data_IF_293058540639
#
_entry.id   IF_293058540639
#
_cell.length_a   1.000
_cell.length_b   1.000
_cell.length_c   1.000
_cell.angle_alpha   90.00
_cell.angle_beta   90.00
_cell.angle_gamma   90.00
#
_symmetry.space_group_name_H-M   'P 1'
#
loop_
_entity.id
_entity.type
_entity.pdbx_description
1 polymer ?
#
# COMPACT_ATOMS: atom_id res chain seq x y z
N UNK A 1 -9.69 -34.15 -11.51
CA UNK A 1 -10.75 -34.66 -10.58
C UNK A 1 -11.60 -33.92 -10.97
N UNK A 2 -12.23 -34.75 -11.80
CA UNK A 2 -13.66 -33.99 -12.88
C UNK A 2 -14.75 -33.97 -11.88
N UNK A 3 -15.66 -32.87 -11.72
CA UNK A 3 -16.42 -32.63 -10.99
C UNK A 3 -17.74 -33.32 -11.44
N UNK A 4 -18.47 -33.85 -10.49
CA UNK A 4 -19.78 -34.24 -10.65
C UNK A 4 -21.02 -33.45 -10.91
N UNK A 5 -21.84 -33.86 -11.49
CA UNK A 5 -23.04 -33.38 -11.89
C UNK A 5 -23.58 -32.53 -10.57
N UNK A 6 -23.54 -33.42 -9.31
CA UNK A 6 -24.19 -32.71 -8.33
C UNK A 6 -22.97 -31.48 -7.60
N UNK A 7 -21.31 -31.73 -7.33
CA UNK A 7 -21.13 -30.96 -7.18
C UNK A 7 -20.89 -29.72 -7.92
N UNK A 8 -21.25 -29.72 -9.03
CA UNK A 8 -21.36 -28.71 -10.17
C UNK A 8 -22.55 -27.74 -9.68
N UNK A 9 -23.67 -28.27 -9.38
CA UNK A 9 -24.93 -28.02 -9.07
C UNK A 9 -24.33 -26.99 -7.27
N UNK A 10 -23.88 -27.59 -6.53
CA UNK A 10 -23.67 -26.94 -5.20
C UNK A 10 -22.59 -26.06 -5.42
N UNK A 11 -21.61 -25.83 -6.72
CA UNK A 11 -20.78 -25.18 -6.39
C UNK A 11 -21.15 -23.52 -7.19
N UNK A 12 -22.15 -23.65 -8.29
CA UNK A 12 -23.17 -22.88 -8.72
C UNK A 12 -23.86 -22.07 -7.84
N UNK A 13 -24.78 -22.53 -6.68
CA UNK A 13 -25.09 -22.10 -5.41
C UNK A 13 -24.34 -21.42 -4.50
N UNK A 14 -23.35 -22.39 -4.08
CA UNK A 14 -22.11 -21.46 -3.07
C UNK A 14 -21.48 -19.98 -4.06
N UNK A 15 -20.95 -20.07 -5.27
CA UNK A 15 -20.56 -19.06 -6.09
C UNK A 15 -21.72 -17.96 -6.14
N UNK A 16 -23.22 -18.13 -6.59
CA UNK A 16 -24.07 -17.47 -6.39
C UNK A 16 -24.14 -16.45 -4.81
N UNK A 17 -24.41 -17.00 -4.45
CA UNK A 17 -24.37 -16.93 -2.63
C UNK A 17 -23.25 -15.80 -2.46
N UNK A 18 -21.78 -16.38 -2.62
CA UNK A 18 -20.48 -15.85 -2.24
C UNK A 18 -20.24 -14.38 -3.25
N UNK A 19 -20.34 -14.46 -4.19
CA UNK A 19 -20.85 -12.79 -5.68
C UNK A 19 -22.31 -12.36 -4.50
N UNK A 20 -23.27 -12.62 -4.23
CA UNK A 20 -23.94 -11.81 -3.81
C UNK A 20 -23.82 -10.80 -2.82
N UNK A 21 -23.21 -11.51 -1.57
CA UNK A 21 -22.46 -11.35 -0.54
C UNK A 21 -21.65 -10.52 -0.48
N UNK A 22 -20.38 -11.03 -1.19
CA UNK A 22 -19.47 -10.22 -1.29
C UNK A 22 -19.85 -8.35 -2.20
N UNK A 23 -20.77 -8.45 -3.38
CA UNK A 23 -21.32 -7.39 -3.53
C UNK A 23 -21.93 -6.35 -2.64
N UNK A 24 -22.45 -7.13 -1.73
CA UNK A 24 -23.23 -6.59 -0.69
C UNK A 24 -21.70 -5.80 0.13
N UNK A 25 -21.19 -6.48 0.60
CA UNK A 25 -20.22 -6.00 1.63
C UNK A 25 -19.29 -4.47 0.82
N UNK A 26 -19.05 -5.04 -0.40
CA UNK A 26 -17.82 -4.49 -0.93
C UNK A 26 -18.67 -2.84 -1.47
N UNK A 27 -19.96 -2.77 -2.18
CA UNK A 27 -21.12 -2.00 -2.30
C UNK A 27 -21.20 -1.20 -0.98
N UNK A 28 -21.50 -1.70 0.06
CA UNK A 28 -21.45 -1.02 1.57
C UNK A 28 -20.09 -0.13 1.95
N UNK A 29 -19.38 -0.91 1.64
CA UNK A 29 -17.91 -0.21 1.50
C UNK A 29 -17.60 1.15 0.76
N UNK A 30 -17.71 0.49 -0.60
CA UNK A 30 -17.48 1.85 -1.50
C UNK A 30 -18.78 2.86 -1.04
N UNK A 31 -19.60 2.80 -0.84
CA UNK A 31 -20.42 4.00 -0.41
C UNK A 31 -19.41 4.75 0.91
N UNK A 32 -19.35 3.62 1.88
CA UNK A 32 -18.76 5.06 2.85
C UNK A 32 -17.55 5.79 2.85
N UNK A 33 -16.69 4.68 1.68
CA UNK A 33 -15.12 5.69 1.31
C UNK A 33 -15.50 6.76 0.49
N UNK A 34 -16.73 6.27 -0.47
CA UNK A 34 -17.01 7.77 -1.28
C UNK A 34 -17.83 8.41 -0.79
N UNK A 35 -18.40 8.86 0.41
CA UNK A 35 -18.69 9.80 1.51
C UNK A 35 -17.92 10.59 2.07
N UNK A 36 -16.60 9.39 3.05
CA UNK A 36 -15.19 10.07 2.75
C UNK A 36 -14.76 10.93 1.82
N UNK A 37 -14.93 10.83 0.61
CA UNK A 37 -13.66 11.22 -0.15
C UNK A 37 -14.64 12.30 -0.42
N UNK A 38 -15.98 12.38 -0.21
CA UNK A 38 -16.80 13.72 -0.72
C UNK A 38 -16.57 14.73 0.18
N UNK A 39 -16.30 14.45 1.23
CA UNK A 39 -15.25 15.75 2.43
C UNK A 39 -14.12 16.31 1.74
N UNK A 40 -13.62 15.66 0.63
CA UNK A 40 -12.41 16.71 0.09
C UNK A 40 -12.76 16.73 -1.51
N UNK A 41 -13.85 16.72 -1.75
CA UNK A 41 -14.26 17.64 -3.06
C UNK A 41 -14.11 19.00 -2.94
N UNK A 42 -13.70 19.80 -4.00
CA UNK A 42 -13.31 21.65 -3.73
C UNK A 42 -11.82 21.71 -3.28
N UNK A 43 -11.23 20.72 -2.85
CA UNK A 43 -9.71 21.13 -2.17
C UNK A 43 -9.14 20.58 -3.70
N UNK A 44 -7.88 22.01 -3.61
CA UNK A 44 -7.34 21.84 -4.78
C UNK A 44 -8.01 21.63 -6.31
N UNK A 45 -7.87 20.76 -7.10
CA UNK A 45 -7.92 20.30 -8.11
C UNK A 45 -9.11 18.66 -7.87
N UNK A 46 -9.16 18.60 -6.77
CA UNK A 46 -9.95 17.24 -6.31
C UNK A 46 -11.69 17.32 -6.69
N UNK A 47 -12.32 17.34 -7.54
CA UNK A 47 -13.28 17.12 -8.02
C UNK A 47 -14.35 15.48 -7.63
N UNK A 48 -15.55 15.08 -7.68
CA UNK A 48 -16.18 14.70 -7.43
C UNK A 48 -16.04 13.27 -8.81
N UNK A 49 -15.52 13.55 -9.92
CA UNK A 49 -15.50 12.59 -10.87
C UNK A 49 -13.96 11.63 -10.35
N UNK A 50 -12.95 12.10 -9.31
CA UNK A 50 -11.95 11.47 -8.93
C UNK A 50 -12.39 11.48 -7.65
N UNK A 51 -12.98 11.49 -6.93
CA UNK A 51 -13.61 10.75 -5.99
C UNK A 51 -14.47 9.21 -6.15
N UNK A 52 -15.07 9.34 -7.51
CA UNK A 52 -16.08 8.30 -8.11
C UNK A 52 -14.27 7.11 -8.54
N UNK A 53 -13.74 7.71 -9.02
CA UNK A 53 -12.38 7.41 -9.37
C UNK A 53 -11.51 6.78 -8.64
N UNK A 54 -11.71 6.90 -7.22
CA UNK A 54 -10.19 6.40 -6.36
C UNK A 54 -11.46 5.74 -5.46
N UNK A 55 -12.26 5.92 -5.57
CA UNK A 55 -13.49 4.56 -4.82
C UNK A 55 -13.53 3.36 -5.69
N UNK A 56 -13.57 3.62 -6.89
CA UNK A 56 -13.76 2.51 -8.10
C UNK A 56 -12.09 1.85 -7.79
N UNK A 57 -11.14 2.84 -8.27
CA UNK A 57 -9.92 2.03 -8.05
C UNK A 57 -9.49 1.34 -6.77
N UNK A 58 -10.11 1.82 -5.42
CA UNK A 58 -9.80 1.11 -4.56
C UNK A 58 -10.93 0.10 -3.82
N UNK A 59 -11.57 -0.25 -5.05
CA UNK A 59 -12.24 -1.76 -4.95
C UNK A 59 -12.01 -3.02 -4.46
N UNK A 60 -10.73 -3.47 -5.72
CA UNK A 60 -10.13 -4.70 -5.20
C UNK A 60 -9.40 -5.00 -4.11
N UNK A 61 -8.97 -3.85 -3.72
CA UNK A 61 -8.89 -3.87 -1.85
C UNK A 61 -9.88 -4.75 -1.03
N UNK A 62 -10.67 -3.97 -1.31
CA UNK A 62 -12.42 -3.77 -0.64
C UNK A 62 -12.46 -5.32 -0.90
N UNK A 63 -12.63 -6.36 -2.21
CA UNK A 63 -12.84 -7.46 -2.25
C UNK A 63 -11.65 -8.52 -2.07
N UNK A 64 -10.50 -8.01 -1.72
CA UNK A 64 -9.61 -9.40 -0.97
C UNK A 64 -9.97 -8.62 0.27
N UNK A 65 -10.45 -7.68 0.91
CA UNK A 65 -10.46 -8.06 2.29
C UNK A 65 -11.94 -8.64 3.23
N UNK A 66 -13.36 -8.39 2.01
CA UNK A 66 -14.22 -9.34 2.73
C UNK A 66 -14.27 -10.83 1.93
N UNK A 67 -13.40 -10.84 1.07
CA UNK A 67 -13.48 -12.37 0.55
C UNK A 67 -13.71 -13.15 1.46
N UNK A 68 -12.88 -13.14 2.54
CA UNK A 68 -12.95 -14.60 3.50
C UNK A 68 -13.83 -14.45 4.71
N UNK A 69 -14.79 -13.46 4.61
CA UNK A 69 -16.03 -13.27 5.13
C UNK A 69 -17.41 -13.62 4.49
N UNK A 70 -17.15 -13.19 3.07
CA UNK A 70 -18.11 -13.70 2.42
C UNK A 70 -18.26 -14.89 1.83
N UNK A 71 -17.26 -15.69 1.30
CA UNK A 71 -16.80 -17.29 1.40
C UNK A 71 -17.64 -17.86 2.41
N UNK A 72 -17.31 -17.80 3.68
CA UNK A 72 -18.11 -17.90 4.55
C UNK A 72 -19.28 -17.84 4.11
N UNK A 73 -19.68 -16.89 4.73
CA UNK A 73 -21.37 -16.00 4.52
C UNK A 73 -22.30 -16.85 3.62
N UNK A 74 -21.66 -17.26 2.19
CA UNK A 74 -22.09 -17.12 0.93
C UNK A 74 -22.16 -19.03 1.27
N UNK A 75 -21.50 -19.30 1.66
CA UNK A 75 -21.37 -21.06 1.90
C UNK A 75 -22.55 -21.36 3.00
N UNK A 76 -22.60 -20.94 3.78
CA UNK A 76 -23.88 -21.23 4.78
C UNK A 76 -24.91 -20.66 4.32
N UNK A 77 -24.95 -19.27 3.44
CA UNK A 77 -26.47 -19.32 2.70
C UNK A 77 -26.42 -19.87 1.89
N UNK A 78 -25.78 -20.93 1.26
CA UNK A 78 -25.83 -21.81 -0.04
C UNK A 78 -26.51 -23.02 0.47
N UNK A 79 -25.83 -23.50 0.87
CA UNK A 79 -25.97 -24.69 2.03
C UNK A 79 -27.67 -24.66 2.58
N UNK A 80 -27.80 -23.46 3.69
CA UNK A 80 -28.76 -23.05 4.29
C UNK A 80 -30.18 -23.11 3.49
N UNK A 81 -29.97 -22.85 2.07
CA UNK A 81 -31.09 -22.48 1.34
C UNK A 81 -31.44 -24.02 0.59
N UNK A 82 -29.88 -25.07 -0.17
CA UNK A 82 -30.46 -26.26 -0.05
C UNK A 82 -30.98 -27.14 0.86
N UNK A 83 -30.95 -26.58 2.47
CA UNK A 83 -31.18 -27.79 3.23
C UNK A 83 -32.80 -27.34 3.30
N UNK A 84 -32.96 -26.39 3.44
CA UNK A 84 -34.63 -25.55 3.41
C UNK A 84 -34.86 -26.33 2.55
N UNK A 85 -34.92 -26.13 1.43
CA UNK A 85 -35.52 -26.91 0.15
C UNK A 85 -35.29 -28.42 0.12
N UNK A 86 -35.46 -29.15 1.08
CA UNK A 86 -34.70 -30.68 1.60
C UNK A 86 -34.00 -31.38 -0.04
N UNK A 87 -33.18 -30.13 -0.41
CA UNK A 87 -32.33 -31.22 -1.56
C UNK A 87 -30.84 -31.83 -1.13
N UNK A 88 -30.74 -30.96 0.25
CA UNK A 88 -29.42 -32.02 0.98
C UNK A 88 -29.80 -32.94 1.04
N UNK A 89 -31.04 -33.16 1.78
CA UNK A 89 -31.64 -34.72 2.22
C UNK A 89 -31.82 -35.67 0.53
N UNK A 90 -32.71 -34.86 -0.33
CA UNK A 90 -32.53 -35.93 -1.92
C UNK A 90 -31.04 -36.68 -2.06
N UNK A 91 -30.12 -35.38 -1.76
CA UNK A 91 -28.96 -35.95 -2.28
C UNK A 91 -27.70 -36.70 -1.40
N UNK A 92 -28.77 -36.60 -0.07
CA UNK A 92 -27.84 -37.72 0.95
C UNK A 92 -28.47 -39.21 0.55
N UNK A 93 -30.16 -39.31 0.54
CA UNK A 93 -30.57 -40.44 0.30
C UNK A 93 -30.06 -41.25 -0.94
N UNK A 94 -29.62 -40.34 -2.43
CA UNK A 94 -29.04 -41.08 -3.22
C UNK A 94 -27.39 -41.52 -3.09
N UNK A 95 -27.03 -41.08 -2.03
CA UNK A 95 -25.80 -41.40 -1.44
C UNK A 95 -24.92 -40.90 -1.49
N UNK A 96 -25.04 -39.48 -1.78
CA UNK A 96 -24.05 -37.94 -1.44
C UNK A 96 -23.62 -38.19 -0.04
N UNK A 97 -22.63 -38.71 0.27
CA UNK A 97 -21.98 -38.08 1.78
C UNK A 97 -21.86 -36.47 2.24
N UNK A 98 -21.98 -36.24 3.26
CA UNK A 98 -22.28 -34.98 4.26
C UNK A 98 -20.48 -34.49 3.79
N UNK A 99 -19.26 -35.64 3.64
CA UNK A 99 -18.33 -35.64 3.39
C UNK A 99 -18.01 -35.19 2.33
N UNK A 100 -18.69 -35.93 0.90
CA UNK A 100 -18.83 -35.22 -0.42
C UNK A 100 -19.38 -33.69 -0.52
N UNK A 101 -20.33 -33.78 0.18
CA UNK A 101 -20.55 -31.99 0.13
C UNK A 101 -19.90 -30.94 0.57
N UNK A 102 -19.26 -31.36 1.31
CA UNK A 102 -17.80 -30.69 2.52
C UNK A 102 -16.75 -30.08 1.28
N UNK A 103 -16.53 -31.62 0.30
CA UNK A 103 -15.57 -31.61 -0.30
C UNK A 103 -15.74 -30.76 -1.94
N UNK A 104 -17.37 -30.81 -1.97
CA UNK A 104 -17.80 -30.24 -3.33
C UNK A 104 -17.56 -28.32 -2.77
N UNK A 105 -17.92 -28.01 -1.08
CA UNK A 105 -17.69 -26.82 -1.28
C UNK A 105 -16.25 -25.75 -1.27
N UNK A 106 -14.90 -27.28 -0.42
CA UNK A 106 -13.45 -27.04 -0.88
C UNK A 106 -13.37 -26.83 -2.22
N UNK A 107 -13.91 -27.69 -3.24
CA UNK A 107 -13.17 -27.74 -4.68
C UNK A 107 -13.91 -26.36 -4.89
N UNK A 108 -15.41 -25.82 -4.90
CA UNK A 108 -15.26 -24.20 -5.37
C UNK A 108 -15.17 -23.34 -4.32
N UNK A 109 -14.68 -23.25 -3.26
CA UNK A 109 -13.32 -22.49 -2.70
C UNK A 109 -12.21 -21.84 -3.11
N UNK A 110 -11.48 -23.31 -3.33
CA UNK A 110 -10.21 -23.53 -3.37
C UNK A 110 -9.30 -21.96 -5.07
N UNK A 111 -10.33 -22.39 -5.77
CA UNK A 111 -9.84 -21.94 -7.01
C UNK A 111 -10.35 -20.25 -6.85
N UNK A 112 -11.14 -20.22 -5.88
CA UNK A 112 -11.56 -18.51 -5.73
C UNK A 112 -10.72 -17.94 -4.61
N UNK A 113 -9.78 -18.58 -3.87
CA UNK A 113 -9.29 -18.39 -2.94
C UNK A 113 -7.57 -17.79 -3.71
N UNK A 114 -6.92 -19.23 -4.47
CA UNK A 114 -6.14 -19.11 -5.46
C UNK A 114 -6.25 -17.94 -6.35
N UNK A 115 -7.25 -17.30 -7.00
CA UNK A 115 -7.78 -15.74 -7.66
C UNK A 115 -7.44 -15.16 -6.96
N UNK A 116 -8.28 -14.47 -6.07
CA UNK A 116 -7.94 -13.41 -4.86
C UNK A 116 -6.44 -13.52 -4.68
N UNK A 117 -5.57 -14.53 -4.16
CA UNK A 117 -4.62 -14.53 -3.63
C UNK A 117 -3.81 -13.83 -5.21
N UNK A 118 -3.55 -14.29 -6.03
CA UNK A 118 -2.89 -13.57 -7.43
C UNK A 118 -2.78 -11.90 -7.44
N UNK A 119 -4.40 -11.49 -7.63
CA UNK A 119 -5.36 -10.40 -7.59
C UNK A 119 -4.28 -9.36 -6.82
N UNK A 120 -4.57 -10.15 -5.24
CA UNK A 120 -3.95 -9.59 -4.16
C UNK A 120 -2.46 -8.85 -4.30
N UNK A 121 -1.43 -9.99 -5.02
CA UNK A 121 -0.30 -9.49 -4.48
C UNK A 121 -0.15 -8.52 -6.34
N UNK A 122 -0.57 -8.89 -7.19
CA UNK A 122 -0.33 -7.96 -8.60
C UNK A 122 -0.85 -7.15 -8.65
N UNK A 123 -2.08 -7.24 -8.52
CA UNK A 123 -3.36 -5.79 -9.21
C UNK A 123 -3.57 -4.97 -8.17
N UNK A 124 -3.93 -5.18 -7.08
CA UNK A 124 -4.12 -4.28 -5.85
C UNK A 124 -2.97 -3.28 -5.50
N UNK A 125 -1.51 -3.55 -5.26
CA UNK A 125 -0.57 -3.03 -5.36
C UNK A 125 -0.84 -1.40 -6.12
N UNK A 126 -1.19 -2.00 -7.71
CA UNK A 126 -1.28 -1.19 -8.72
C UNK A 126 -2.09 -0.17 -8.44
N UNK A 127 -2.99 -1.20 -8.36
CA UNK A 127 -4.61 0.17 -8.52
C UNK A 127 -4.75 1.00 -6.99
N UNK A 128 -4.10 0.73 -5.99
CA UNK A 128 -4.15 1.36 -4.87
C UNK A 128 -3.04 2.25 -4.99
N UNK A 129 -1.74 2.34 -5.56
CA UNK A 129 -0.92 3.05 -5.50
C UNK A 129 -1.16 4.30 -6.87
N UNK A 130 -2.01 3.79 -7.94
CA UNK A 130 -2.11 4.76 -8.78
C UNK A 130 -3.62 5.53 -8.48
N UNK A 131 -3.97 4.79 -7.50
CA UNK A 131 -5.35 5.96 -6.56
C UNK A 131 -4.87 6.79 -5.67
N UNK A 132 -3.73 6.35 -4.98
CA UNK A 132 -3.17 7.57 -4.21
C UNK A 132 -2.56 8.66 -4.82
N UNK A 133 -1.75 8.17 -5.77
CA UNK A 133 -1.12 9.16 -7.11
C UNK A 133 -2.16 9.80 -6.95
N UNK A 134 -3.04 10.26 -7.95
CA UNK A 134 -4.44 10.59 -8.52
C UNK A 134 -5.10 11.14 -7.37
N UNK A 135 -5.17 10.92 -6.41
CA UNK A 135 -6.04 11.61 -5.14
C UNK A 135 -4.59 13.02 -4.19
N UNK A 136 -3.57 12.36 -4.61
CA UNK A 136 -2.16 13.41 -4.03
C UNK A 136 -2.05 14.48 -5.32
N UNK A 137 -1.88 14.39 -6.13
CA UNK A 137 -1.65 15.10 -7.45
C UNK A 137 -2.94 16.14 -7.16
N UNK A 138 -4.20 15.58 -6.66
CA UNK A 138 -5.16 16.40 -7.29
C UNK A 138 -5.41 17.46 -6.26
N UNK A 139 -5.21 16.97 -4.76
CA UNK A 139 -5.12 17.58 -3.64
C UNK A 139 -3.97 18.54 -3.41
N UNK A 140 -2.98 18.30 -3.68
CA UNK A 140 -1.96 19.36 -4.14
C UNK A 140 -1.49 20.57 -4.52
N UNK A 141 -2.26 20.06 -5.89
CA UNK A 141 -2.41 21.11 -7.17
C UNK A 141 -1.08 20.44 -8.25
N UNK A 142 -1.00 19.57 -8.25
CA UNK A 142 -0.15 18.87 -9.28
C UNK A 142 1.63 19.06 -8.28
N UNK A 143 1.75 19.27 -7.04
CA UNK A 143 2.89 18.88 -6.58
C UNK A 143 2.77 17.87 -6.07
N UNK A 144 3.22 16.77 -6.71
CA UNK A 144 4.09 15.19 -6.10
C UNK A 144 4.36 15.14 -5.01
N UNK A 145 3.60 14.33 -3.99
CA UNK A 145 4.42 13.66 -2.55
C UNK A 145 4.52 14.59 -1.69
N UNK A 146 3.62 15.46 -1.18
CA UNK A 146 3.34 16.06 -0.08
C UNK A 146 3.41 14.72 1.37
N UNK A 147 4.18 14.35 1.87
CA UNK A 147 4.13 13.67 2.45
C UNK A 147 3.91 14.57 4.41
N UNK A 148 2.62 13.99 4.43
CA UNK A 148 2.44 15.38 5.78
C UNK A 148 3.35 15.83 6.89
N UNK A 149 4.15 14.61 6.65
CA UNK A 149 5.22 14.56 8.24
C UNK A 149 6.57 14.51 7.54
N UNK A 150 6.61 14.66 6.16
CA UNK A 150 8.06 14.05 5.92
C UNK A 150 8.58 12.70 6.49
N UNK A 151 9.67 13.02 5.14
CA UNK A 151 10.49 11.54 5.07
C UNK A 151 11.71 11.53 5.88
N UNK A 152 11.46 10.68 6.98
CA UNK A 152 13.43 9.85 7.82
C UNK A 152 13.81 9.01 7.10
N UNK A 153 15.13 9.25 6.71
CA UNK A 153 15.96 7.93 5.88
C UNK A 153 17.12 8.39 6.92
N UNK A 154 18.05 7.34 6.86
CA UNK A 154 19.26 6.78 7.37
C UNK A 154 20.42 6.73 6.97
N UNK A 155 21.58 7.19 6.55
CA UNK A 155 22.90 6.70 5.57
C UNK A 155 23.51 7.01 6.42
N UNK A 156 24.26 5.60 6.97
CA UNK A 156 25.57 5.52 7.54
C UNK A 156 25.05 6.21 9.22
N UNK A 157 26.12 6.99 9.27
CA UNK A 157 25.59 8.47 10.87
C UNK A 157 25.25 9.16 10.05
N UNK A 158 24.33 9.28 9.31
CA UNK A 158 23.72 10.82 8.83
C UNK A 158 22.13 10.37 8.91
N UNK A 159 21.26 11.41 9.87
CA UNK A 159 19.98 11.27 9.67
C UNK A 159 19.18 12.31 8.61
N UNK A 160 18.39 11.54 7.37
CA UNK A 160 18.48 13.05 6.76
C UNK A 160 16.54 12.59 6.92
N UNK A 161 15.83 13.82 6.97
CA UNK A 161 14.95 14.38 7.06
C UNK A 161 14.07 15.42 5.81
N UNK A 162 13.59 14.69 4.83
CA UNK A 162 13.27 15.66 3.59
C UNK A 162 11.56 15.87 4.26
N UNK A 163 10.98 16.85 3.71
CA UNK A 163 10.24 17.39 4.25
C UNK A 163 9.36 17.46 3.16
N UNK A 164 9.22 17.95 1.34
CA UNK A 164 8.41 17.25 0.79
C UNK A 164 9.46 16.83 -0.91
N UNK A 165 9.08 16.11 -1.38
CA UNK A 165 9.88 14.98 -2.29
C UNK A 165 8.49 15.70 -3.72
N UNK A 166 9.35 16.78 -4.55
CA UNK A 166 8.51 17.28 -5.35
C UNK A 166 8.42 16.50 -6.77
N UNK A 167 9.52 15.80 -7.29
CA UNK A 167 9.45 14.81 -7.95
C UNK A 167 10.41 13.45 -7.49
N UNK A 168 10.81 12.53 -8.44
CA UNK A 168 11.30 11.64 -8.30
C UNK A 168 12.64 12.32 -8.47
N UNK A 169 13.28 13.75 -8.83
CA UNK A 169 14.36 14.26 -8.76
C UNK A 169 14.60 15.39 -7.93
N UNK A 170 13.71 15.65 -7.61
CA UNK A 170 13.65 17.39 -6.58
C UNK A 170 13.09 17.20 -5.10
N UNK A 171 13.79 17.39 -4.19
CA UNK A 171 13.54 17.29 -2.91
C UNK A 171 13.46 18.56 -2.18
N UNK A 172 12.42 18.87 -1.45
CA UNK A 172 12.57 20.47 -1.02
C UNK A 172 12.59 20.29 0.95
N UNK A 173 13.22 21.50 1.09
CA UNK A 173 13.78 21.30 2.69
C UNK A 173 13.60 20.03 3.32
N UNK A 174 15.54 20.07 3.14
CA UNK A 174 16.45 18.60 3.22
C UNK A 174 16.96 19.07 4.76
N UNK A 175 16.93 18.54 5.49
CA UNK A 175 17.96 18.18 6.50
C UNK A 175 18.34 17.13 7.27
N UNK A 176 20.26 17.13 7.43
CA UNK A 176 20.79 16.26 7.27
C UNK A 176 21.74 16.37 8.80
N UNK A 177 21.53 15.60 9.61
CA UNK A 177 21.88 15.42 10.99
C UNK A 177 23.23 14.13 10.65
N UNK A 178 24.10 15.08 11.21
CA UNK A 178 25.35 13.87 11.39
C UNK A 178 26.04 13.94 12.56
N UNK A 179 26.40 12.16 13.02
CA UNK A 179 26.52 12.08 14.34
C UNK A 179 27.67 11.28 14.62
N UNK A 180 28.60 11.63 15.45
CA UNK A 180 29.95 11.14 15.54
C UNK A 180 29.17 9.75 16.52
N UNK A 181 30.67 8.44 16.74
CA UNK A 181 30.01 7.14 16.97
C UNK A 181 29.60 7.48 18.16
N UNK A 182 29.64 7.96 19.00
CA UNK A 182 29.39 8.92 20.22
C UNK A 182 27.85 8.98 20.47
N UNK A 183 27.29 8.76 19.47
CA UNK A 183 26.18 9.67 18.55
C UNK A 183 25.67 11.38 19.25
N UNK A 184 26.78 12.25 19.30
CA UNK A 184 26.55 13.47 19.34
C UNK A 184 26.48 14.28 18.10
N UNK A 185 25.81 15.29 18.42
CA UNK A 185 25.72 15.79 16.61
C UNK A 185 26.63 16.63 16.49
N UNK A 186 27.02 16.46 15.27
CA UNK A 186 28.56 17.46 14.89
C UNK A 186 28.24 18.23 13.98
N UNK A 187 27.03 17.78 13.32
CA UNK A 187 26.90 18.91 11.49
C UNK A 187 25.25 19.11 12.01
N UNK A 188 24.45 20.07 11.12
CA UNK A 188 23.20 20.10 10.93
C UNK A 188 23.75 20.80 9.97
N UNK A 189 22.99 19.91 8.90
CA UNK A 189 22.97 21.12 7.68
C UNK A 189 21.50 21.09 6.96
N UNK A 190 21.49 22.55 6.53
CA UNK A 190 19.45 22.82 5.72
C UNK A 190 20.04 23.09 4.39
N UNK A 191 19.11 22.51 3.23
CA UNK A 191 19.27 22.74 2.40
C UNK A 191 17.50 22.94 1.99
N UNK A 192 17.43 23.53 1.43
CA UNK A 192 15.85 24.53 0.61
C UNK A 192 15.64 23.38 -0.10
N UNK A 193 16.90 23.13 -1.18
CA UNK A 193 15.74 22.34 -2.47
C UNK A 193 17.41 21.20 -2.60
N UNK A 194 17.20 20.54 -3.34
CA UNK A 194 18.32 19.16 -4.07
C UNK A 194 17.66 18.61 -5.29
N UNK A 195 18.87 18.41 -6.30
CA UNK A 195 18.30 18.49 -7.55
C UNK A 195 18.85 17.13 -7.56
N UNK A 196 19.01 15.37 -8.38
CA UNK A 196 19.73 14.64 -8.48
C UNK A 196 20.04 14.82 -9.90
N UNK A 197 21.29 14.62 -9.79
CA UNK A 197 22.02 14.09 -11.12
C UNK A 197 22.18 12.95 -11.53
N UNK A 198 21.15 12.05 -12.46
CA UNK A 198 21.65 10.92 -12.96
C UNK A 198 22.55 10.37 -13.55
N UNK A 199 23.48 11.36 -14.36
CA UNK A 199 25.00 11.33 -15.06
C UNK A 199 25.67 11.06 -13.28
N UNK A 200 26.04 11.68 -12.81
CA UNK A 200 26.84 11.84 -11.80
C UNK A 200 25.96 11.05 -10.61
N UNK A 201 24.86 10.13 -10.48
CA UNK A 201 24.05 9.32 -9.16
C UNK A 201 24.82 10.05 -7.73
N UNK A 202 24.11 11.67 -8.25
CA UNK A 202 24.76 12.53 -6.94
C UNK A 202 23.51 13.73 -6.76
N UNK A 203 23.17 13.94 -5.90
CA UNK A 203 22.27 15.10 -5.47
C UNK A 203 22.81 16.63 -5.19
N UNK A 204 22.82 17.34 -6.27
CA UNK A 204 23.13 18.88 -5.57
C UNK A 204 22.17 19.71 -5.10
N UNK A 205 22.83 20.15 -3.93
CA UNK A 205 21.95 20.65 -2.78
C UNK A 205 22.37 22.49 -3.30
N UNK A 206 21.15 23.12 -3.07
CA UNK A 206 20.91 24.48 -3.09
C UNK A 206 20.69 25.41 -2.08
N UNK A 207 21.04 26.25 -1.43
CA UNK A 207 20.76 27.14 -0.31
C UNK A 207 20.83 26.20 0.95
N UNK A 208 22.72 26.23 0.81
CA UNK A 208 22.86 24.81 2.02
C UNK A 208 23.20 25.91 3.14
N UNK A 209 22.95 26.00 4.26
CA UNK A 209 23.20 26.04 5.62
C UNK A 209 23.85 25.10 6.33
N UNK A 210 25.04 25.17 6.71
CA UNK A 210 25.70 24.01 7.32
C UNK A 210 26.21 24.65 8.61
N UNK A 211 26.21 24.41 9.87
CA UNK A 211 26.26 24.46 10.93
C UNK A 211 27.30 23.44 11.55
N UNK A 212 27.73 23.62 12.12
CA UNK A 212 29.14 22.67 13.04
C UNK A 212 28.71 23.03 14.26
N UNK A 213 28.68 21.70 14.86
CA UNK A 213 28.53 22.08 16.34
C UNK A 213 29.28 21.23 17.33
N UNK A 214 29.95 22.21 18.05
CA UNK A 214 30.98 21.76 19.10
C UNK A 214 30.63 22.25 20.13
N UNK A 215 31.24 21.57 21.32
CA UNK A 215 31.01 21.57 22.55
C UNK A 215 30.47 23.18 23.48
N UNK A 216 31.50 24.04 22.62
CA UNK A 216 31.56 25.31 22.96
C UNK A 216 31.26 26.40 22.35
N UNK A 217 31.17 25.92 20.91
CA UNK A 217 30.41 26.94 20.19
C UNK A 217 29.46 26.23 18.66
N UNK A 218 28.70 27.13 18.07
CA UNK A 218 28.29 26.72 16.72
C UNK A 218 28.63 27.63 15.83
N UNK A 219 29.17 26.90 14.64
CA UNK A 219 29.94 27.44 13.32
C UNK A 219 29.05 27.70 12.68
N UNK A 220 28.12 28.63 11.87
CA UNK A 220 27.87 28.26 10.23
C UNK A 220 27.87 28.80 9.66
N UNK A 221 28.06 28.48 8.34
CA UNK A 221 28.27 28.81 7.01
C UNK A 221 27.51 28.85 5.62
N UNK A 222 27.07 29.18 5.15
CA UNK A 222 26.06 29.36 3.93
C UNK A 222 26.92 29.23 2.59
N UNK A 223 26.34 27.96 2.21
CA UNK A 223 26.81 28.09 0.29
C UNK A 223 25.62 28.60 -0.47
N UNK A 224 25.49 28.74 -1.42
CA UNK A 224 24.60 28.78 -2.76
C UNK A 224 24.37 27.15 -3.27
N UNK A 225 25.23 26.47 -3.50
CA UNK A 225 25.18 24.83 -4.08
C UNK A 225 26.82 24.17 -3.32
N UNK A 226 25.69 22.60 -3.08
CA UNK A 226 27.30 21.57 -2.68
C UNK A 226 26.86 20.71 -2.92
N UNK A 227 27.70 19.90 -3.65
CA UNK A 227 27.20 18.24 -4.01
C UNK A 227 27.15 17.28 -2.69
N UNK A 228 26.46 16.63 -2.95
CA UNK A 228 25.96 15.47 -1.91
C UNK A 228 25.85 14.07 -2.19
N UNK A 229 26.93 13.71 -1.98
CA UNK A 229 27.48 12.11 -2.10
C UNK A 229 26.30 11.21 -0.73
N UNK A 230 25.20 10.26 -1.32
CA UNK A 230 25.27 9.79 -0.34
C UNK A 230 24.48 8.33 -1.27
N UNK A 231 24.08 7.44 -0.40
CA UNK A 231 23.24 6.21 -0.65
C UNK A 231 22.03 6.11 -1.08
N UNK A 232 21.45 7.27 -0.73
CA UNK A 232 19.87 7.64 -0.87
C UNK A 232 19.41 8.02 -2.62
N UNK A 233 19.16 7.11 -3.64
CA UNK A 233 18.70 7.42 -4.80
C UNK A 233 17.05 7.36 -4.70
N UNK A 234 16.78 8.49 -5.42
CA UNK A 234 15.29 8.61 -5.88
C UNK A 234 14.34 7.27 -5.86
N UNK A 235 14.41 6.37 -6.04
CA UNK A 235 13.80 4.78 -5.79
C UNK A 235 13.90 4.70 -4.19
N UNK A 236 14.85 4.40 -3.65
CA UNK A 236 15.46 4.18 -1.99
C UNK A 236 14.05 5.61 -1.55
N UNK A 237 14.40 6.80 -1.67
CA UNK A 237 13.57 7.63 -0.81
C UNK A 237 12.14 7.21 -1.13
N UNK A 238 11.43 7.42 -2.44
CA UNK A 238 10.23 6.65 -2.70
C UNK A 238 9.72 5.76 -1.76
N UNK A 239 10.78 4.47 -1.84
CA UNK A 239 10.52 3.40 -1.30
C UNK A 239 10.10 3.55 0.34
N UNK A 240 11.01 4.56 0.97
CA UNK A 240 10.36 4.94 2.30
C UNK A 240 9.55 5.47 2.50
N UNK A 241 8.84 6.37 1.36
CA UNK A 241 7.71 6.86 1.59
C UNK A 241 6.53 6.42 1.62
N UNK A 242 6.58 5.06 1.08
CA UNK A 242 4.91 4.12 0.87
C UNK A 242 5.20 3.54 2.13
N UNK A 243 3.71 3.17 2.86
CA UNK A 243 3.01 2.66 3.76
C UNK A 243 3.27 1.34 3.54
N UNK A 244 4.14 0.19 4.48
CA UNK A 244 4.47 -0.95 4.35
C UNK A 244 3.15 -1.79 4.00
N UNK A 245 1.94 -1.51 4.66
CA UNK A 245 0.27 -1.77 4.24
C UNK A 245 0.34 -1.69 3.00
N UNK A 246 0.73 -1.19 2.30
CA UNK A 246 0.25 -0.91 0.52
C UNK A 246 0.89 -2.06 -0.38
N UNK A 247 1.81 -2.04 0.10
CA UNK A 247 2.86 -3.18 -0.51
C UNK A 247 2.56 -4.57 -0.56
N UNK A 248 3.06 -4.80 -1.93
CA UNK A 248 2.94 -6.56 -2.05
C UNK A 248 3.85 -7.70 -1.21
N UNK A 249 4.07 -8.88 -1.20
CA UNK A 249 4.23 -10.14 -0.39
C UNK A 249 6.00 -9.68 -1.32
N UNK A 250 6.16 -9.09 -2.08
CA UNK A 250 7.63 -9.34 -2.88
C UNK A 250 8.05 -8.34 -2.38
N UNK A 251 6.94 -6.85 -2.72
CA UNK A 251 8.21 -5.44 -2.49
C UNK A 251 8.24 -5.51 -0.63
N UNK A 252 7.43 -6.27 -0.06
CA UNK A 252 7.78 -6.33 1.03
C UNK A 252 9.20 -7.08 1.78
N UNK A 253 9.12 -8.11 1.19
CA UNK A 253 10.78 -9.02 1.10
C UNK A 253 11.80 -7.72 0.41
N UNK A 254 11.59 -7.02 -0.19
CA UNK A 254 12.95 -6.18 -0.92
C UNK A 254 12.78 -4.87 0.36
N UNK A 255 11.94 -4.79 0.99
CA UNK A 255 11.57 -3.84 1.98
C UNK A 255 12.15 -3.81 2.93
N UNK A 256 12.19 -5.27 3.76
CA UNK A 256 12.93 -5.47 4.93
C UNK A 256 14.61 -5.73 4.36
N UNK A 257 14.87 -6.67 3.18
CA UNK A 257 16.27 -6.75 2.77
C UNK A 257 16.74 -4.85 2.66
N UNK A 258 16.42 -4.28 2.47
CA UNK A 258 16.65 -2.46 2.63
C UNK A 258 16.74 -2.23 3.84
N UNK A 259 15.76 -2.14 4.61
CA UNK A 259 15.86 -1.89 6.33
C UNK A 259 17.00 -2.95 7.20
N UNK A 260 17.44 -4.17 6.45
CA UNK A 260 18.73 -5.08 7.29
C UNK A 260 19.80 -4.36 6.63
N UNK A 261 19.84 -4.09 5.24
CA UNK A 261 21.24 -3.56 5.08
C UNK A 261 21.14 -1.87 5.67
N UNK A 262 20.54 -0.90 5.99
CA UNK A 262 20.31 -0.16 6.68
C UNK A 262 20.68 -0.11 7.99
N UNK A 263 20.85 -1.02 8.69
CA UNK A 263 20.56 -1.13 9.96
C UNK A 263 19.86 -0.68 10.73
N UNK A 264 18.53 -0.62 10.57
CA UNK A 264 17.14 -0.36 11.11
C UNK A 264 16.61 -1.23 11.35
N UNK A 265 15.41 -1.25 12.21
CA UNK A 265 14.82 -2.53 13.01
C UNK A 265 13.59 -2.90 12.17
N UNK A 266 13.85 -4.25 11.49
CA UNK A 266 13.14 -5.05 10.53
C UNK A 266 11.84 -5.67 11.49
N UNK A 267 12.12 -6.15 12.81
CA UNK A 267 11.19 -6.59 13.58
C UNK A 267 9.58 -6.14 13.60
N UNK A 268 9.29 -5.30 12.86
CA UNK A 268 8.10 -4.67 13.46
C UNK A 268 6.90 -4.84 11.68
N UNK A 269 7.77 -5.65 10.82
CA UNK A 269 7.20 -5.92 9.35
C UNK A 269 7.72 -7.63 8.85
#
# INVERSE_FOLDING_TARGET
MLMNTLDRYIGKSILGAIFATLFTLVGLSAIIKFVEQFRSVGKGSYDIWQAVAYTGLTMPKDVETFFPMAALLGALIALGNLASRSELVVMQSAGFSRFKIGLAVMKTALPLVLFTMIIGEWGIPQTEQFARDMRTRALSGGSMLSVKNGVWAKDGNNFVYVRRIKDDAKLEDIYIYTFDDQRNLTHLKHANQAQYSAENNQWQLRQVNNSAVSKEQITTTNRLTEDWTTSLTPDKLGAVSLRPTSLSISGLYEYIAFLKQTGQDSRRF
#
